data_IF_101638438363
#
_entry.id   IF_101638438363
#
_cell.length_a   1.000
_cell.length_b   1.000
_cell.length_c   1.000
_cell.angle_alpha   90.00
_cell.angle_beta   90.00
_cell.angle_gamma   90.00
#
_symmetry.space_group_name_H-M   'P 1'
#
loop_
_entity.id
_entity.type
_entity.pdbx_description
1 polymer ?
#
# COMPACT_ATOMS: atom_id res chain seq x y z
N UNK A 1 -41.24 16.54 -16.11
CA UNK A 1 -39.76 16.93 -16.41
C UNK A 1 -38.86 18.01 -15.00
N UNK A 2 -38.44 16.87 -14.16
CA UNK A 2 -38.18 17.62 -13.03
C UNK A 2 -36.36 17.92 -13.42
N UNK A 3 -36.15 19.48 -13.73
CA UNK A 3 -34.39 19.48 -13.67
C UNK A 3 -34.18 19.69 -12.52
N UNK A 4 -32.96 18.74 -11.70
CA UNK A 4 -32.57 19.12 -10.64
C UNK A 4 -31.09 18.74 -10.90
N UNK A 5 -30.07 19.58 -11.39
CA UNK A 5 -28.86 19.91 -11.41
C UNK A 5 -28.15 20.08 -10.17
N UNK A 6 -28.46 19.08 -9.16
CA UNK A 6 -27.54 19.32 -7.85
C UNK A 6 -26.09 19.35 -8.41
N UNK A 7 -25.82 20.19 -8.56
CA UNK A 7 -23.82 20.07 -8.73
C UNK A 7 -23.33 20.52 -7.33
N UNK A 8 -22.96 18.45 -7.38
CA UNK A 8 -21.85 18.59 -6.54
C UNK A 8 -21.05 18.94 -5.94
N UNK A 9 -20.86 20.45 -5.36
CA UNK A 9 -19.54 20.82 -5.27
C UNK A 9 -18.48 20.27 -4.14
N UNK A 10 -17.82 19.46 -4.62
CA UNK A 10 -16.86 18.55 -3.21
C UNK A 10 -16.39 20.25 -2.71
N UNK A 11 -15.76 20.23 -1.26
CA UNK A 11 -15.17 20.80 -1.07
C UNK A 11 -13.99 21.40 -0.54
N UNK A 12 -13.75 22.05 -1.83
CA UNK A 12 -11.96 22.35 -2.09
C UNK A 12 -11.21 22.21 -0.37
N UNK A 13 -10.32 21.54 -0.07
CA UNK A 13 -9.75 22.02 1.06
C UNK A 13 -8.52 23.14 1.01
N UNK A 14 -9.34 24.22 1.72
CA UNK A 14 -8.59 25.14 1.94
C UNK A 14 -7.32 25.40 2.08
N UNK A 15 -6.47 25.17 1.07
CA UNK A 15 -5.23 25.73 0.26
C UNK A 15 -5.07 27.15 1.16
N UNK A 16 -5.10 27.28 2.47
CA UNK A 16 -4.13 28.85 2.20
C UNK A 16 -2.93 28.94 2.36
N UNK A 17 -2.45 29.30 1.49
CA UNK A 17 -1.38 29.30 0.80
C UNK A 17 -0.51 30.03 1.97
N UNK A 18 0.97 29.25 2.26
CA UNK A 18 1.46 29.34 3.54
C UNK A 18 2.43 30.70 2.96
N UNK A 19 2.15 31.79 3.43
CA UNK A 19 3.39 33.22 3.48
C UNK A 19 3.81 32.52 3.15
N UNK A 20 5.23 32.70 1.87
CA UNK A 20 6.18 32.59 1.93
C UNK A 20 7.37 33.41 2.64
N UNK A 21 7.66 31.94 4.03
CA UNK A 21 8.46 32.93 4.98
C UNK A 21 10.01 32.45 4.29
N UNK A 22 10.37 33.78 3.71
CA UNK A 22 11.92 33.87 3.01
C UNK A 22 13.25 33.58 3.58
N UNK A 23 13.24 32.62 5.10
CA UNK A 23 14.11 32.55 5.69
C UNK A 23 15.05 31.08 4.92
N UNK A 24 16.21 31.28 4.46
CA UNK A 24 16.68 30.15 4.32
C UNK A 24 17.31 28.89 5.60
N UNK A 25 16.05 28.27 5.89
CA UNK A 25 16.20 27.29 7.38
C UNK A 25 17.22 26.27 6.52
N UNK A 26 18.33 25.82 6.92
CA UNK A 26 19.14 24.62 6.66
C UNK A 26 18.61 23.43 5.82
N UNK A 27 16.85 23.13 7.22
CA UNK A 27 16.23 21.85 6.82
C UNK A 27 14.57 22.71 5.92
N UNK A 28 14.71 21.93 4.10
CA UNK A 28 13.76 22.66 3.45
C UNK A 28 12.21 22.17 3.91
N UNK A 29 12.01 21.67 4.70
CA UNK A 29 10.62 20.97 5.48
C UNK A 29 10.54 21.68 6.87
N UNK A 30 11.73 22.46 7.23
CA UNK A 30 11.41 22.94 8.62
C UNK A 30 9.67 24.02 9.19
N UNK A 31 9.45 24.06 7.91
CA UNK A 31 8.10 25.11 8.19
C UNK A 31 6.90 24.17 8.16
N UNK A 32 7.21 22.68 7.28
CA UNK A 32 6.28 21.62 7.71
C UNK A 32 6.36 20.83 8.90
N UNK A 33 7.51 20.48 9.27
CA UNK A 33 7.77 19.18 9.92
C UNK A 33 7.22 19.31 11.53
N UNK A 34 6.75 20.29 11.75
CA UNK A 34 6.13 20.40 13.51
C UNK A 34 4.99 20.35 13.33
N UNK A 35 3.71 20.62 11.88
CA UNK A 35 2.42 20.48 12.10
C UNK A 35 1.77 19.67 12.10
N UNK A 36 0.88 19.58 12.79
CA UNK A 36 -0.23 18.73 13.16
C UNK A 36 -1.10 17.92 11.58
N UNK A 37 -1.26 17.35 11.84
CA UNK A 37 -2.45 16.41 10.36
C UNK A 37 -3.25 17.25 10.75
N UNK A 38 -4.26 17.64 9.84
CA UNK A 38 -5.63 17.97 9.61
C UNK A 38 -6.67 17.15 10.19
N UNK A 39 -7.47 17.70 10.68
CA UNK A 39 -8.30 17.29 11.87
C UNK A 39 -9.96 17.63 10.78
N UNK A 40 -10.89 17.17 10.23
CA UNK A 40 -11.54 17.35 9.42
C UNK A 40 -13.02 16.46 10.07
N UNK A 41 -13.91 17.80 10.89
CA UNK A 41 -14.87 17.50 11.43
C UNK A 41 -15.93 16.90 11.33
N UNK A 42 -16.18 16.21 10.04
CA UNK A 42 -16.94 15.47 9.40
C UNK A 42 -16.53 13.97 9.10
N UNK A 43 -14.88 14.18 9.14
CA UNK A 43 -13.96 12.75 8.60
C UNK A 43 -13.23 12.57 9.40
N UNK A 44 -13.71 12.36 10.97
CA UNK A 44 -12.53 12.20 11.85
C UNK A 44 -11.76 10.87 11.89
N UNK A 45 -10.05 9.98 12.68
CA UNK A 45 -9.54 9.44 12.03
C UNK A 45 -10.44 7.80 12.54
N UNK A 46 -9.85 7.45 11.38
CA UNK A 46 -10.69 5.76 11.51
C UNK A 46 -9.84 5.27 12.39
N UNK A 47 -10.70 4.28 13.38
CA UNK A 47 -9.93 3.74 14.67
C UNK A 47 -9.11 2.52 13.97
N UNK A 48 -8.46 2.22 15.14
CA UNK A 48 -7.22 0.99 14.74
C UNK A 48 -7.77 -0.18 14.53
N UNK A 49 -8.70 -0.97 14.92
CA UNK A 49 -9.66 -1.99 14.24
C UNK A 49 -9.83 -2.07 13.08
N UNK A 50 -10.88 -0.84 12.68
CA UNK A 50 -11.42 -0.32 11.21
C UNK A 50 -9.84 0.21 9.99
N UNK A 51 -8.88 0.41 10.75
CA UNK A 51 -8.10 0.46 9.74
C UNK A 51 -7.65 -1.13 9.38
N UNK A 52 -7.09 -1.92 10.67
CA UNK A 52 -6.77 -3.31 10.52
C UNK A 52 -7.87 -4.10 9.71
N UNK A 53 -9.38 -3.71 9.68
CA UNK A 53 -10.08 -4.51 8.78
C UNK A 53 -10.57 -4.28 7.24
N UNK A 54 -9.30 -2.84 6.86
CA UNK A 54 -9.14 -2.74 5.44
C UNK A 54 -8.55 -3.80 4.73
N UNK A 55 -7.93 -4.66 5.78
CA UNK A 55 -7.03 -5.58 5.40
C UNK A 55 -7.53 -6.95 5.17
N UNK A 56 -8.73 -7.34 5.51
CA UNK A 56 -9.64 -8.46 4.97
C UNK A 56 -10.01 -8.95 4.40
N UNK A 57 -9.96 -8.26 3.19
CA UNK A 57 -10.09 -8.71 1.57
C UNK A 57 -8.98 -9.89 1.79
N UNK A 58 -7.97 -9.79 2.24
CA UNK A 58 -6.54 -10.29 1.54
C UNK A 58 -6.63 -11.51 3.00
N UNK A 59 -7.41 -11.37 3.84
CA UNK A 59 -7.63 -12.39 4.98
C UNK A 59 -7.97 -14.04 3.99
N UNK A 60 -8.75 -13.53 3.34
CA UNK A 60 -9.20 -15.21 2.81
C UNK A 60 -8.29 -15.76 1.52
N UNK A 61 -6.80 -15.13 1.99
CA UNK A 61 -5.20 -15.70 0.94
C UNK A 61 -4.60 -16.58 2.18
N UNK A 62 -5.13 -16.41 3.75
CA UNK A 62 -4.85 -17.42 4.66
C UNK A 62 -4.57 -18.74 4.08
N UNK A 63 -5.64 -19.66 4.19
CA UNK A 63 -5.91 -21.10 3.33
C UNK A 63 -4.99 -21.12 2.47
N UNK A 64 -4.09 -20.20 1.84
CA UNK A 64 -2.99 -20.96 0.70
C UNK A 64 -1.64 -21.14 1.18
N UNK A 65 -1.57 -21.34 2.27
CA UNK A 65 -0.41 -22.24 2.81
C UNK A 65 -0.32 -23.60 2.56
N UNK A 66 -1.52 -24.29 1.90
CA UNK A 66 -1.38 -25.68 0.82
C UNK A 66 -0.85 -25.28 -0.28
N UNK A 67 -1.09 -24.27 -0.57
CA UNK A 67 -1.08 -24.55 -2.59
C UNK A 67 0.49 -23.86 -2.39
N UNK A 68 1.12 -23.16 -1.20
CA UNK A 68 2.34 -22.74 -1.12
C UNK A 68 3.16 -24.10 -1.00
N UNK A 69 2.64 -24.74 -0.02
CA UNK A 69 3.66 -26.16 0.16
C UNK A 69 3.16 -27.08 -0.85
N UNK A 70 2.53 -27.35 -1.42
CA UNK A 70 2.15 -28.29 -3.31
C UNK A 70 3.21 -27.52 -4.30
N UNK A 71 3.65 -26.31 -4.49
CA UNK A 71 4.44 -25.77 -4.81
C UNK A 71 5.71 -25.73 -4.66
N UNK A 72 6.25 -25.95 -3.51
CA UNK A 72 7.34 -26.26 -2.94
C UNK A 72 7.55 -27.99 -3.26
N UNK A 73 6.87 -28.65 -3.04
CA UNK A 73 7.32 -30.05 -3.36
C UNK A 73 7.23 -29.93 -4.41
N UNK A 74 6.36 -29.28 -5.46
CA UNK A 74 6.74 -29.79 -7.34
C UNK A 74 8.05 -29.30 -7.83
N UNK A 75 8.22 -28.32 -7.13
CA UNK A 75 9.90 -27.18 -7.49
C UNK A 75 11.18 -28.54 -7.04
N UNK A 76 11.14 -29.60 -5.56
CA UNK A 76 11.76 -29.78 -5.01
C UNK A 76 11.60 -31.22 -5.79
N UNK A 77 10.57 -31.86 -6.32
CA UNK A 77 10.33 -33.07 -7.34
C UNK A 77 10.93 -32.46 -8.42
N UNK A 78 10.72 -31.69 -8.86
CA UNK A 78 11.24 -31.10 -10.29
C UNK A 78 12.78 -31.07 -10.90
N UNK A 79 13.71 -30.28 -9.51
CA UNK A 79 15.13 -30.57 -8.84
C UNK A 79 15.48 -32.21 -9.26
N UNK A 80 14.86 -32.92 -8.20
CA UNK A 80 15.26 -34.09 -8.12
C UNK A 80 15.47 -35.05 -9.40
N UNK A 81 14.52 -34.22 -10.21
CA UNK A 81 14.23 -35.29 -11.52
C UNK A 81 15.21 -34.77 -12.71
N UNK A 82 16.01 -33.39 -12.33
CA UNK A 82 16.97 -32.81 -12.99
C UNK A 82 18.59 -33.29 -12.65
N UNK A 83 18.92 -33.76 -13.32
CA UNK A 83 19.97 -34.64 -13.26
C UNK A 83 21.06 -33.01 -13.69
N UNK A 84 22.00 -33.06 -13.12
CA UNK A 84 22.80 -32.06 -12.90
C UNK A 84 23.78 -32.28 -14.35
N UNK A 85 23.65 -31.56 -15.25
CA UNK A 85 24.22 -31.67 -16.56
C UNK A 85 25.64 -31.75 -16.75
N UNK A 86 26.00 -31.62 -15.45
CA UNK A 86 27.74 -32.24 -15.58
C UNK A 86 27.94 -33.81 -15.16
N UNK A 87 26.80 -34.16 -14.51
CA UNK A 87 26.52 -35.80 -14.37
C UNK A 87 26.20 -36.37 -16.07
N UNK A 88 25.51 -35.80 -16.85
CA UNK A 88 25.30 -36.62 -17.71
C UNK A 88 25.87 -36.26 -18.73
N UNK A 89 26.64 -35.03 -18.78
CA UNK A 89 27.97 -34.87 -19.90
C UNK A 89 29.50 -34.91 -19.14
N UNK A 90 29.77 -35.37 -18.65
CA UNK A 90 31.06 -35.46 -17.80
C UNK A 90 32.62 -34.88 -18.59
N UNK A 91 32.25 -34.67 -20.02
CA UNK A 91 33.13 -34.72 -21.17
C UNK A 91 33.11 -33.56 -21.87
N UNK A 92 32.29 -32.49 -21.49
CA UNK A 92 32.10 -31.54 -22.11
C UNK A 92 32.82 -30.06 -21.18
#
# INVERSE_FOLDING_TARGET
>A
MPNSNQQIRAPQPNLSKPSQLGSKSADPYQDIINLQPPRLPNHPPMSRTARAAQFMPFKALEPHEANIQAVEEIIEQKTDTYIEFDEIYPDF
#
